data_IF_363481024816
#
_entry.id   IF_363481024816
#
_cell.length_a   1.000
_cell.length_b   1.000
_cell.length_c   1.000
_cell.angle_alpha   90.00
_cell.angle_beta   90.00
_cell.angle_gamma   90.00
#
_symmetry.space_group_name_H-M   'P 1'
#
loop_
_entity.id
_entity.type
_entity.pdbx_description
1 polymer ?
#
# COMPACT_ATOMS: atom_id res chain seq x y z
N UNK A 1 -21.69 -5.65 -4.98
CA UNK A 1 -20.64 -5.89 -4.10
C UNK A 1 -20.44 -5.38 -3.12
N UNK A 2 -20.01 -5.91 -2.04
CA UNK A 2 -20.19 -4.68 -0.63
C UNK A 2 -18.81 -3.85 -0.95
N UNK A 3 -18.80 -2.35 -0.54
CA UNK A 3 -17.84 -1.79 -0.63
C UNK A 3 -16.73 -1.66 0.46
N UNK A 4 -15.80 -1.49 0.39
CA UNK A 4 -15.13 -1.66 1.76
C UNK A 4 -15.48 -0.39 2.21
N UNK A 5 -15.42 -0.66 4.15
CA UNK A 5 -15.71 0.56 5.10
C UNK A 5 -17.22 0.36 5.78
N UNK A 6 -18.08 0.14 4.98
CA UNK A 6 -19.93 -0.25 5.50
C UNK A 6 -19.84 -1.55 6.29
N UNK A 7 -19.10 -2.42 6.52
CA UNK A 7 -19.05 -3.55 7.46
C UNK A 7 -18.00 -3.77 8.31
N UNK A 8 -16.97 -3.57 7.75
CA UNK A 8 -15.74 -4.09 8.49
C UNK A 8 -15.16 -4.15 9.54
N UNK A 9 -15.91 -3.35 10.25
CA UNK A 9 -15.73 -3.10 11.89
C UNK A 9 -16.24 -4.80 12.56
N UNK A 10 -17.65 -4.67 12.02
CA UNK A 10 -18.10 -5.86 12.64
C UNK A 10 -17.58 -7.27 11.99
N UNK A 11 -17.65 -7.46 10.91
CA UNK A 11 -16.47 -8.39 10.34
C UNK A 11 -15.54 -8.81 11.57
N UNK A 12 -15.05 -7.55 11.53
CA UNK A 12 -13.48 -7.79 12.43
C UNK A 12 -13.83 -8.11 14.13
N UNK A 13 -14.99 -7.85 14.07
CA UNK A 13 -15.47 -7.99 15.70
C UNK A 13 -15.84 -9.53 15.86
N UNK A 14 -16.52 -10.09 14.64
CA UNK A 14 -16.95 -11.76 14.57
C UNK A 14 -16.03 -12.34 14.35
N UNK A 15 -14.82 -12.08 13.54
CA UNK A 15 -13.32 -12.84 12.94
C UNK A 15 -12.66 -12.85 14.27
N UNK A 16 -12.44 -11.54 15.26
CA UNK A 16 -11.68 -11.80 16.38
C UNK A 16 -12.13 -12.47 17.62
N UNK A 17 -13.71 -12.87 17.11
CA UNK A 17 -14.85 -14.26 18.31
C UNK A 17 -14.03 -15.62 17.73
N UNK A 18 -13.34 -15.59 16.22
CA UNK A 18 -13.03 -17.05 16.24
C UNK A 18 -13.95 -17.65 14.83
N UNK A 19 -14.56 -16.38 14.34
CA UNK A 19 -15.19 -16.28 12.99
C UNK A 19 -14.52 -16.80 11.80
N UNK A 20 -13.86 -17.77 11.07
CA UNK A 20 -12.90 -17.47 10.14
C UNK A 20 -14.32 -17.55 8.71
N UNK A 21 -15.57 -17.15 8.89
CA UNK A 21 -15.90 -17.14 7.68
C UNK A 21 -15.97 -15.27 7.41
N UNK A 22 -16.23 -14.82 8.69
CA UNK A 22 -16.35 -13.23 8.64
C UNK A 22 -15.21 -12.65 8.32
N UNK A 23 -13.90 -13.74 8.57
CA UNK A 23 -12.55 -12.57 8.08
C UNK A 23 -12.31 -13.14 6.68
N UNK A 24 -12.61 -14.47 6.05
CA UNK A 24 -12.84 -14.68 4.68
C UNK A 24 -13.49 -13.86 3.93
N UNK A 25 -14.02 -12.88 4.19
CA UNK A 25 -15.38 -12.08 3.56
C UNK A 25 -13.94 -10.89 3.77
N UNK A 26 -13.56 -10.71 4.84
CA UNK A 26 -12.97 -9.32 4.99
C UNK A 26 -11.35 -9.68 3.69
N UNK A 27 -11.11 -11.09 3.82
CA UNK A 27 -9.80 -11.30 2.64
C UNK A 27 -10.57 -10.68 1.17
N UNK A 28 -11.71 -11.25 0.57
CA UNK A 28 -12.69 -11.36 -0.68
C UNK A 28 -12.35 -9.72 -0.60
N UNK A 29 -13.09 -8.66 0.24
CA UNK A 29 -13.32 -7.43 0.80
C UNK A 29 -11.49 -6.68 0.04
N UNK A 30 -10.55 -7.16 0.92
CA UNK A 30 -9.09 -6.34 0.69
C UNK A 30 -7.84 -6.52 -0.26
N UNK A 31 -8.22 -8.15 -0.55
CA UNK A 31 -7.25 -8.81 -0.87
C UNK A 31 -6.41 -7.96 -2.37
N UNK A 32 -7.20 -7.66 -3.64
CA UNK A 32 -7.17 -6.80 -4.23
C UNK A 32 -6.68 -5.57 -4.16
N UNK A 33 -6.81 -4.75 -3.26
CA UNK A 33 -6.58 -3.21 -2.40
C UNK A 33 -4.61 -3.77 -2.18
N UNK A 34 -4.80 -4.85 -0.60
CA UNK A 34 -3.68 -5.14 -0.69
C UNK A 34 -2.66 -5.74 -1.77
N UNK A 35 -3.32 -6.30 -2.42
CA UNK A 35 -2.22 -6.66 -3.71
C UNK A 35 -1.53 -5.72 -4.29
N UNK A 36 -2.33 -4.59 -4.76
CA UNK A 36 -2.27 -3.23 -5.52
C UNK A 36 -1.38 -2.44 -5.51
N UNK A 37 -1.36 -2.32 -3.71
CA UNK A 37 -0.58 -1.60 -2.64
C UNK A 37 1.03 -1.70 -2.77
N UNK A 38 1.03 -3.21 -2.20
CA UNK A 38 1.83 -3.98 -2.28
C UNK A 38 2.76 -3.81 -3.52
N UNK A 39 1.97 -5.00 -4.82
CA UNK A 39 2.82 -4.34 -6.06
C UNK A 39 3.86 -2.84 -6.16
N UNK A 40 2.74 -1.93 -6.33
CA UNK A 40 3.05 -0.74 -6.27
C UNK A 40 4.34 -0.34 -5.18
N UNK A 41 4.70 -0.59 -3.83
CA UNK A 41 5.44 -0.73 -3.07
C UNK A 41 6.90 -1.03 -3.62
N UNK A 42 6.66 -2.74 -4.17
CA UNK A 42 8.18 -3.83 -4.42
C UNK A 42 8.63 -3.24 -5.56
N UNK A 43 7.42 -3.34 -6.57
CA UNK A 43 7.55 -3.29 -8.00
C UNK A 43 7.69 -5.02 -8.37
N UNK A 44 7.61 -5.71 -7.95
CA UNK A 44 7.05 -6.78 -8.33
C UNK A 44 6.24 -7.88 -8.40
N UNK A 45 5.55 -8.62 -9.02
CA UNK A 45 4.65 -9.80 -8.84
C UNK A 45 4.70 -10.14 -7.45
N UNK A 46 6.17 -10.92 -7.70
CA UNK A 46 6.08 -12.35 -7.04
C UNK A 46 6.02 -11.44 -5.43
N UNK A 47 7.14 -10.75 -5.34
CA UNK A 47 7.09 -10.36 -3.76
C UNK A 47 5.36 -9.56 -3.74
N UNK A 48 4.40 -8.95 -4.01
CA UNK A 48 3.17 -8.53 -4.39
C UNK A 48 2.40 -9.48 -3.67
N UNK A 49 2.63 -10.98 -4.21
CA UNK A 49 1.99 -12.26 -3.91
C UNK A 49 2.31 -12.28 -2.40
N UNK A 50 3.54 -12.99 -2.66
CA UNK A 50 3.70 -13.51 -1.38
C UNK A 50 3.64 -12.34 -0.23
N UNK A 51 3.78 -11.25 -0.10
CA UNK A 51 3.68 -10.01 0.96
C UNK A 51 2.17 -9.81 1.11
N UNK A 52 1.14 -9.99 -0.15
CA UNK A 52 -0.51 -10.38 0.43
C UNK A 52 -0.77 -11.12 0.92
N UNK A 53 -0.33 -12.88 0.57
CA UNK A 53 -0.34 -13.86 1.44
C UNK A 53 -0.09 -13.69 2.87
N UNK A 54 1.22 -13.13 3.35
CA UNK A 54 1.53 -13.17 4.89
C UNK A 54 0.90 -11.81 5.24
N UNK A 55 0.23 -10.82 4.88
CA UNK A 55 -0.24 -9.59 5.53
C UNK A 55 -1.69 -10.30 6.07
N UNK A 56 -1.93 -10.91 5.03
CA UNK A 56 -3.01 -12.08 5.83
C UNK A 56 -3.29 -13.03 7.10
N UNK A 57 -2.27 -13.93 6.57
CA UNK A 57 -1.90 -14.48 7.42
C UNK A 57 -1.62 -13.96 8.64
N UNK A 58 -0.57 -13.20 9.20
CA UNK A 58 -0.58 -12.22 9.99
C UNK A 58 -1.80 -11.72 10.62
N UNK A 59 -2.76 -10.95 10.22
CA UNK A 59 -3.30 -10.44 10.47
C UNK A 59 -4.54 -11.40 10.97
N UNK A 60 -4.58 -12.45 10.35
CA UNK A 60 -5.61 -13.43 11.14
C UNK A 60 -5.04 -14.08 12.49
N UNK A 61 -3.33 -14.31 12.43
CA UNK A 61 -2.98 -14.75 13.69
C UNK A 61 -3.32 -13.79 14.65
N UNK A 62 -3.02 -12.46 14.37
CA UNK A 62 -3.13 -11.23 15.69
C UNK A 62 -4.66 -10.71 15.89
N UNK A 63 -5.82 -10.98 14.77
CA UNK A 63 -7.11 -10.45 14.64
C UNK A 63 -7.06 -10.77 16.74
N UNK A 64 -6.92 -11.46 17.37
CA UNK A 64 -7.73 -11.25 19.11
C UNK A 64 -7.35 -10.04 19.12
N UNK A 65 -5.73 -9.64 19.38
CA UNK A 65 -5.89 -8.14 19.95
C UNK A 65 -6.07 -7.35 19.05
N UNK A 66 -6.78 -7.07 17.94
CA UNK A 66 -7.56 -6.01 17.18
C UNK A 66 -8.16 -5.22 18.19
N UNK A 67 -8.23 -4.13 18.71
CA UNK A 67 -8.82 -3.59 19.76
C UNK A 67 -10.03 -2.56 19.11
N UNK A 68 -9.54 -2.37 17.89
CA UNK A 68 -10.71 -1.43 17.19
C UNK A 68 -10.23 0.13 17.45
N UNK A 69 -9.25 0.43 17.76
CA UNK A 69 -8.85 1.25 17.78
C UNK A 69 -8.33 2.62 16.89
N UNK A 70 -8.64 1.82 15.53
CA UNK A 70 -8.26 2.53 14.32
C UNK A 70 -9.49 1.12 13.14
N UNK A 71 -9.24 2.16 11.96
CA UNK A 71 -10.38 0.77 10.95
C UNK A 71 -9.93 -0.56 11.09
N UNK A 72 -10.40 -1.67 10.57
CA UNK A 72 -9.75 -2.71 10.04
C UNK A 72 -8.80 -2.66 8.67
N UNK A 73 -9.06 -1.50 8.17
CA UNK A 73 -8.68 -1.02 6.02
C UNK A 73 -7.52 -0.54 7.43
N UNK A 74 -7.26 0.58 8.15
CA UNK A 74 -6.16 0.84 8.25
C UNK A 74 -4.83 0.19 9.53
N UNK A 75 -5.53 -0.92 9.92
CA UNK A 75 -4.88 -1.92 10.41
C UNK A 75 -4.11 -3.03 9.67
N UNK A 76 -5.00 -3.36 8.26
CA UNK A 76 -4.76 -4.04 7.50
C UNK A 76 -3.30 -3.56 6.72
N UNK A 77 -3.38 -2.18 6.02
CA UNK A 77 -2.70 -1.51 5.86
C UNK A 77 -1.13 -1.23 6.48
N UNK A 78 -1.34 -0.80 7.90
CA UNK A 78 0.06 -1.20 8.36
C UNK A 78 0.60 -2.53 8.72
N UNK A 79 -0.26 -3.82 8.87
CA UNK A 79 0.17 -5.08 8.54
C UNK A 79 1.14 -5.60 7.36
N UNK A 80 0.56 -4.82 5.92
CA UNK A 80 1.06 -4.91 4.68
C UNK A 80 2.39 -4.13 4.22
N UNK A 81 2.32 -2.64 4.98
CA UNK A 81 3.41 -1.92 5.19
C UNK A 81 4.75 -2.32 6.08
N UNK A 82 4.35 -3.46 7.39
CA UNK A 82 5.28 -3.83 7.93
C UNK A 82 5.80 -4.97 7.61
N UNK A 83 4.91 -6.09 7.04
CA UNK A 83 5.83 -6.88 6.02
C UNK A 83 6.82 -6.24 5.18
N UNK A 84 6.59 -5.44 4.34
CA UNK A 84 7.08 -4.61 2.70
C UNK A 84 8.47 -4.47 3.79
N UNK A 85 8.58 -3.79 4.84
CA UNK A 85 9.75 -2.88 5.72
C UNK A 85 10.58 -3.91 5.95
N UNK A 86 10.10 -5.13 6.63
CA UNK A 86 10.54 -6.57 6.98
C UNK A 86 10.98 -7.14 6.00
N UNK A 87 10.58 -7.49 4.50
CA UNK A 87 11.43 -7.87 3.98
C UNK A 87 12.50 -7.13 3.25
N UNK A 88 12.39 -5.66 3.10
CA UNK A 88 13.55 -4.70 2.62
C UNK A 88 14.65 -4.91 3.38
N UNK A 89 14.71 -4.98 4.95
CA UNK A 89 15.23 -5.02 5.80
C UNK A 89 16.35 -6.03 6.16
N UNK A 90 15.82 -7.43 5.70
CA UNK A 90 16.06 -8.83 5.70
C UNK A 90 17.10 -8.77 4.49
N UNK A 91 16.88 -8.27 3.22
CA UNK A 91 17.44 -7.97 1.96
C UNK A 91 19.01 -7.16 2.38
N UNK A 92 18.41 -6.06 2.68
CA UNK A 92 20.08 -5.31 2.92
C UNK A 92 20.83 -5.77 4.25
N UNK A 93 20.11 -7.06 4.90
CA UNK A 93 21.09 -7.57 5.66
C UNK A 93 21.94 -8.57 5.44
N UNK A 94 21.85 -9.17 4.10
CA UNK A 94 22.07 -10.19 3.28
C UNK A 94 23.20 -9.87 2.38
N UNK A 95 24.45 -9.99 2.43
CA UNK A 95 25.54 -9.24 1.71
C UNK A 95 25.45 -9.77 0.07
N UNK A 96 24.70 -10.51 -0.08
CA UNK A 96 24.75 -11.22 -1.50
C UNK A 96 23.36 -11.25 -2.16
N UNK A 97 23.22 -9.92 -2.67
CA UNK A 97 22.86 -9.84 -4.00
C UNK A 97 22.96 -8.28 -4.69
N UNK A 98 23.79 -8.01 -5.39
CA UNK A 98 23.86 -6.27 -6.11
C UNK A 98 22.71 -5.92 -6.03
N UNK A 99 22.63 -4.53 -5.49
CA UNK A 99 21.01 -3.66 -5.15
C UNK A 99 21.60 -2.72 -6.40
N UNK A 100 21.44 -3.81 -7.75
CA UNK A 100 21.14 -2.94 -8.83
C UNK A 100 19.39 -2.80 -9.05
N UNK A 101 19.55 -1.24 -9.03
CA UNK A 101 17.81 -0.84 -9.29
C UNK A 101 16.72 -1.39 -9.02
N UNK A 102 15.59 -2.05 -8.82
CA UNK A 102 14.70 -2.59 -8.69
C UNK A 102 13.77 -2.31 -9.73
N UNK A 103 14.29 -3.20 -10.76
CA UNK A 103 13.10 -2.66 -12.32
C UNK A 103 11.90 -1.85 -11.99
N UNK A 104 11.42 -0.78 -12.63
CA UNK A 104 10.13 -0.60 -12.51
C UNK A 104 10.01 -1.14 -13.87
N UNK A 105 9.37 -2.19 -13.18
CA UNK A 105 7.95 -3.16 -14.02
C UNK A 105 6.93 -2.55 -14.22
N UNK A 106 6.22 -1.24 -14.98
CA UNK A 106 5.43 -1.03 -15.39
C UNK A 106 4.40 -2.43 -16.05
N UNK A 107 3.81 -2.99 -15.88
CA UNK A 107 2.91 -4.00 -16.36
C UNK A 107 1.32 -3.23 -15.89
N UNK A 108 1.06 -2.44 -16.87
CA UNK A 108 -0.15 -1.71 -17.15
C UNK A 108 -1.23 -2.73 -17.51
N UNK A 109 -2.01 -3.85 -17.13
CA UNK A 109 -3.23 -3.66 -17.88
C UNK A 109 -4.04 -3.33 -18.63
N UNK A 110 -3.89 -3.25 -19.80
CA UNK A 110 -4.68 -2.10 -20.63
C UNK A 110 -6.23 -2.96 -20.96
N UNK A 111 -6.99 -1.72 -20.22
CA UNK A 111 -8.28 -1.20 -20.65
C UNK A 111 -9.03 -0.18 -19.81
N UNK A 112 -9.57 0.71 -21.13
CA UNK A 112 -10.05 1.62 -21.09
C UNK A 112 -10.12 2.91 -20.70
N UNK A 113 -10.69 3.25 -21.85
CA UNK A 113 -9.74 5.34 -22.21
C UNK A 113 -9.06 5.91 -22.66
N UNK A 114 -8.42 5.49 -23.48
CA UNK A 114 -7.12 5.83 -24.22
C UNK A 114 -6.58 7.24 -23.92
N UNK A 115 -7.16 8.21 -23.38
CA UNK A 115 -6.54 9.66 -23.35
C UNK A 115 -6.16 9.53 -22.14
N UNK A 116 -7.80 9.61 -21.08
CA UNK A 116 -7.25 9.88 -19.55
C UNK A 116 -6.34 8.77 -18.98
N UNK A 117 -5.94 7.76 -19.39
CA UNK A 117 -5.10 6.44 -19.66
C UNK A 117 -3.84 6.79 -19.53
N UNK A 118 -3.45 7.88 -20.49
CA UNK A 118 -1.97 8.21 -21.13
C UNK A 118 -1.60 8.86 -19.76
N UNK A 119 -2.17 10.16 -19.43
CA UNK A 119 -1.73 11.10 -18.46
C UNK A 119 -2.00 10.06 -16.94
N UNK A 120 -2.37 9.58 -17.01
CA UNK A 120 -2.34 8.69 -15.19
C UNK A 120 -1.10 7.75 -15.45
N UNK A 121 -1.16 6.94 -16.40
CA UNK A 121 0.28 6.14 -16.66
C UNK A 121 1.42 6.90 -16.61
N UNK A 122 1.84 7.74 -17.24
CA UNK A 122 2.75 9.05 -16.99
C UNK A 122 2.46 9.70 -15.47
N UNK A 123 1.60 9.82 -15.26
CA UNK A 123 1.67 10.05 -13.21
C UNK A 123 2.41 9.26 -12.44
N UNK A 124 1.65 7.84 -12.77
CA UNK A 124 2.75 6.96 -12.17
C UNK A 124 3.53 6.26 -12.30
N UNK A 125 4.42 6.73 -13.31
CA UNK A 125 5.96 6.29 -13.99
C UNK A 125 6.41 7.31 -12.76
N UNK A 126 5.73 8.41 -12.43
CA UNK A 126 7.14 9.27 -12.08
C UNK A 126 6.49 8.96 -10.65
N UNK A 127 5.63 8.85 -10.24
CA UNK A 127 5.13 8.10 -8.49
C UNK A 127 6.26 6.91 -8.27
N UNK A 128 6.71 5.96 -9.19
CA UNK A 128 7.84 4.84 -9.28
C UNK A 128 8.68 5.37 -9.27
N UNK A 129 9.27 6.88 -9.42
CA UNK A 129 10.30 7.00 -9.28
C UNK A 129 10.59 8.23 -7.99
N UNK A 130 9.66 8.12 -6.98
CA UNK A 130 9.82 8.77 -5.74
C UNK A 130 10.35 8.15 -4.54
N UNK A 131 11.49 8.89 -3.80
CA UNK A 131 11.69 7.88 -2.98
C UNK A 131 10.79 6.85 -1.87
N UNK A 132 11.36 5.99 -1.46
CA UNK A 132 10.00 5.05 -0.94
C UNK A 132 9.22 5.84 -0.08
N UNK A 133 9.61 6.75 1.34
CA UNK A 133 8.72 7.26 1.77
C UNK A 133 7.68 8.61 1.49
N UNK A 134 8.01 8.98 0.20
CA UNK A 134 7.02 9.53 -0.32
C UNK A 134 6.23 8.89 -1.18
N UNK A 135 6.74 8.01 -1.61
CA UNK A 135 6.05 6.93 -2.65
C UNK A 135 5.04 6.26 -2.10
N UNK A 136 5.11 5.91 -0.73
CA UNK A 136 4.41 4.95 0.51
C UNK A 136 3.42 6.00 0.78
N UNK A 137 3.44 7.04 0.68
CA UNK A 137 2.30 8.24 1.41
C UNK A 137 1.62 9.01 0.40
N UNK A 138 2.13 9.38 -0.99
CA UNK A 138 1.05 9.35 -1.73
C UNK A 138 0.28 8.45 -2.10
N UNK A 139 0.90 7.06 -2.14
CA UNK A 139 -0.01 5.42 -2.50
C UNK A 139 -1.28 6.15 -1.40
N UNK A 140 -0.86 5.83 -0.44
CA UNK A 140 -1.99 5.85 1.06
C UNK A 140 -2.54 7.48 0.74
N UNK A 141 -2.58 8.31 0.53
CA UNK A 141 -3.36 9.27 0.28
C UNK A 141 -4.06 9.47 -1.18
N UNK A 142 -3.32 9.72 -2.13
CA UNK A 142 -3.83 9.61 -3.08
C UNK A 142 -4.79 8.36 -4.11
N UNK A 143 -4.44 7.01 -4.25
CA UNK A 143 -4.85 5.65 -4.28
C UNK A 143 -5.93 5.12 -3.71
N UNK A 144 -5.50 5.12 -1.85
CA UNK A 144 -5.94 4.73 -1.12
C UNK A 144 -7.20 5.85 -0.10
N UNK A 145 -6.96 6.90 -0.71
CA UNK A 145 -7.90 8.06 0.24
C UNK A 145 -7.73 8.29 1.56
N UNK A 146 -6.58 7.43 2.44
CA UNK A 146 -6.48 7.82 3.97
C UNK A 146 -5.85 8.77 3.92
N UNK A 147 -6.61 9.37 5.37
CA UNK A 147 -5.93 10.63 6.11
C UNK A 147 -4.93 10.65 6.24
N UNK A 148 -4.30 11.91 6.68
CA UNK A 148 -2.39 12.17 7.05
C UNK A 148 -2.49 11.35 8.29
N UNK A 149 -3.81 11.03 9.46
CA UNK A 149 -3.50 10.34 10.92
C UNK A 149 -3.32 8.81 10.35
N UNK A 150 -3.91 8.38 9.06
CA UNK A 150 -4.53 7.15 8.96
C UNK A 150 -2.66 6.78 8.27
N UNK A 151 -2.27 7.40 7.26
CA UNK A 151 -1.36 7.54 6.96
C UNK A 151 -0.17 7.40 7.77
N UNK A 152 0.40 8.24 8.73
CA UNK A 152 1.08 8.55 9.62
C UNK A 152 1.07 7.23 10.25
N UNK A 153 0.10 6.58 10.85
CA UNK A 153 -0.14 5.76 11.63
C UNK A 153 0.54 4.31 10.80
N UNK A 154 0.18 3.98 9.72
CA UNK A 154 0.51 2.94 8.64
C UNK A 154 2.03 3.14 8.26
N UNK A 155 2.45 3.73 8.45
CA UNK A 155 4.31 4.79 8.02
C UNK A 155 4.88 4.47 9.44
N UNK A 156 4.58 4.41 10.24
CA UNK A 156 4.75 4.08 11.84
C UNK A 156 5.52 5.80 11.82
N UNK A 157 5.36 6.73 11.97
CA UNK A 157 6.14 7.85 11.69
C UNK A 157 4.81 9.21 12.18
N UNK A 158 5.26 10.33 12.86
CA UNK A 158 4.31 11.70 13.43
C UNK A 158 3.75 12.20 11.56
N UNK A 159 2.59 12.67 12.36
CA UNK A 159 1.50 13.43 11.14
C UNK A 159 2.52 14.29 10.67
N UNK A 160 3.22 15.06 11.16
CA UNK A 160 4.33 15.83 10.61
C UNK A 160 4.85 15.33 9.48
N UNK A 161 5.19 14.83 10.09
CA UNK A 161 6.48 13.63 9.24
C UNK A 161 5.66 13.00 7.90
N UNK A 162 4.63 12.83 7.83
CA UNK A 162 3.87 12.30 7.04
C UNK A 162 3.41 13.36 5.91
N UNK A 163 3.21 14.62 6.36
CA UNK A 163 2.76 15.86 5.76
C UNK A 163 4.15 16.22 4.69
N UNK A 164 5.29 16.22 5.62
CA UNK A 164 5.95 16.86 5.13
C UNK A 164 6.56 15.97 3.76
N UNK A 165 6.39 14.18 3.74
CA UNK A 165 7.11 13.70 2.68
C UNK A 165 6.04 13.99 1.63
N UNK A 166 4.57 13.91 2.18
CA UNK A 166 3.69 14.03 0.86
C UNK A 166 3.55 15.60 0.35
N UNK A 167 3.91 16.51 0.96
CA UNK A 167 4.71 17.86 0.40
C UNK A 167 5.88 17.70 -0.54
N UNK A 168 6.70 17.10 -0.05
CA UNK A 168 8.02 17.13 -0.89
C UNK A 168 7.93 16.28 -2.07
N UNK A 169 7.06 15.06 -2.48
CA UNK A 169 6.93 14.37 -3.50
C UNK A 169 5.74 15.64 -3.81
N UNK A 170 4.90 16.01 -3.96
CA UNK A 170 4.06 16.89 -4.74
C UNK A 170 4.87 17.66 -5.58
N UNK A 171 5.95 18.89 -4.81
CA UNK A 171 6.92 19.20 -5.31
C UNK A 171 7.70 18.87 -6.37
N UNK A 172 7.86 17.36 -5.76
CA UNK A 172 8.67 16.60 -7.25
C UNK A 172 8.38 16.31 -8.40
N UNK A 173 7.07 15.50 -7.86
CA UNK A 173 6.18 15.40 -9.20
C UNK A 173 5.73 16.50 -10.08
N UNK A 174 5.26 17.90 -9.57
CA UNK A 174 5.08 19.10 -10.41
C UNK A 174 6.07 19.48 -11.23
N UNK A 175 7.78 19.31 -10.59
CA UNK A 175 9.03 19.75 -11.49
C UNK A 175 9.18 19.18 -12.49
N UNK A 176 9.22 17.22 -12.30
CA UNK A 176 8.74 16.43 -13.39
C UNK A 176 8.51 16.34 -14.05
N UNK A 177 6.84 16.34 -14.29
CA UNK A 177 5.60 16.55 -14.61
C UNK A 177 5.49 18.29 -16.09
N UNK A 178 6.60 19.06 -15.34
CA UNK A 178 6.95 20.25 -16.16
C UNK A 178 7.67 20.30 -17.31
N UNK A 179 8.97 19.57 -16.56
CA UNK A 179 10.07 19.14 -17.51
C UNK A 179 9.83 17.92 -18.58
N UNK A 180 8.58 17.20 -18.70
CA UNK A 180 8.43 16.24 -19.25
C UNK A 180 6.92 16.74 -20.74
N UNK A 181 6.56 17.83 -20.36
CA UNK A 181 5.79 18.23 -21.32
C UNK A 181 7.03 19.34 -22.30
N UNK A 182 6.39 18.44 -23.91
CA UNK A 182 7.42 18.89 -25.09
C UNK A 182 7.52 20.39 -25.42
#
# INVERSE_FOLDING_TARGET
MKRPGENDQELAKKARGGDGQAFEELVRLYQRMIYGFLFRLSGSKEDAMELTQLTFVKSWMAIGSFRGESSFRTYLYTVAANAWRNTLRDRYRRPTVDVDEIPLASDHSPHEEAEKSQQQERLWILVDRLPRRQKEVVLLRIREGLSFVEAARIMGCSIGAAKANYHQAVKRLRGEWREDQP
#
